data_IF_546848220977
#
_entry.id   IF_546848220977
#
_cell.length_a   1.000
_cell.length_b   1.000
_cell.length_c   1.000
_cell.angle_alpha   90.00
_cell.angle_beta   90.00
_cell.angle_gamma   90.00
#
_symmetry.space_group_name_H-M   'P 1'
#
loop_
_entity.id
_entity.type
_entity.pdbx_description
1 polymer ?
#
# COMPACT_ATOMS: atom_id res chain seq x y z
N UNK A 1 -12.01 -12.59 -7.70
CA UNK A 1 -11.90 -11.51 -7.00
C UNK A 1 -10.18 -10.79 -6.94
N UNK A 2 -9.61 -9.50 -6.62
CA UNK A 2 -8.49 -8.92 -7.35
C UNK A 2 -8.21 -8.21 -6.31
N UNK A 3 -6.91 -8.04 -6.39
CA UNK A 3 -5.89 -6.44 -6.02
C UNK A 3 -6.57 -5.17 -6.86
N UNK A 4 -5.82 -4.26 -6.07
CA UNK A 4 -6.30 -2.68 -6.69
C UNK A 4 -6.15 -2.37 -7.95
N UNK A 5 -4.53 -3.64 -8.21
CA UNK A 5 -4.17 -3.22 -9.58
C UNK A 5 -5.20 -3.94 -10.33
N UNK A 6 -5.58 -5.13 -10.09
CA UNK A 6 -6.42 -5.93 -11.19
C UNK A 6 -7.78 -5.33 -11.13
N UNK A 7 -8.51 -4.71 -10.04
CA UNK A 7 -9.57 -3.82 -9.94
C UNK A 7 -9.63 -2.65 -11.69
N UNK A 8 -8.56 -1.72 -11.48
CA UNK A 8 -8.21 -0.71 -11.95
C UNK A 8 -8.15 -1.63 -13.44
N UNK A 9 -7.15 -3.02 -13.88
CA UNK A 9 -7.60 -3.36 -15.24
C UNK A 9 -8.75 -3.93 -15.76
N UNK A 10 -9.75 -3.79 -14.69
CA UNK A 10 -11.03 -4.55 -15.04
C UNK A 10 -11.71 -3.13 -15.21
N UNK A 11 -11.83 -2.34 -14.73
CA UNK A 11 -12.64 -0.95 -14.92
C UNK A 11 -11.71 -0.64 -16.21
N UNK A 12 -10.40 -0.43 -16.62
CA UNK A 12 -10.06 -0.02 -17.77
C UNK A 12 -10.41 -0.93 -19.06
N UNK A 13 -10.41 -2.47 -18.45
CA UNK A 13 -11.09 -3.24 -19.76
C UNK A 13 -12.65 -3.17 -20.08
N UNK A 14 -13.23 -2.79 -18.95
CA UNK A 14 -14.82 -2.16 -19.19
C UNK A 14 -15.19 -1.45 -20.33
N UNK A 15 -14.09 0.09 -19.62
CA UNK A 15 -14.12 1.35 -20.76
C UNK A 15 -13.80 1.45 -21.91
N UNK A 16 -12.52 -0.03 -22.01
CA UNK A 16 -12.00 -0.16 -23.75
C UNK A 16 -13.53 -1.38 -24.39
N UNK A 17 -14.07 -2.01 -23.84
CA UNK A 17 -14.89 -2.47 -24.87
C UNK A 17 -16.41 -1.75 -25.06
N UNK A 18 -16.60 -0.75 -24.04
CA UNK A 18 -17.37 0.11 -24.52
C UNK A 18 -16.97 1.39 -25.04
N UNK A 19 -15.73 1.59 -25.41
CA UNK A 19 -15.78 2.40 -26.67
C UNK A 19 -15.91 1.97 -28.11
N UNK A 20 -16.02 0.50 -28.25
CA UNK A 20 -15.90 -0.22 -29.21
C UNK A 20 -14.63 -1.11 -29.54
N UNK A 21 -13.40 -1.49 -28.65
CA UNK A 21 -12.24 -1.98 -28.80
C UNK A 21 -12.94 -3.25 -28.84
N UNK A 22 -11.73 -3.76 -29.54
CA UNK A 22 -12.09 -6.01 -29.98
C UNK A 22 -11.42 -6.51 -28.53
N UNK A 23 -10.97 -5.99 -28.03
CA UNK A 23 -10.28 -6.46 -26.72
C UNK A 23 -9.48 -5.85 -25.86
N UNK A 24 -9.50 -6.24 -24.35
CA UNK A 24 -8.84 -5.08 -23.66
C UNK A 24 -7.34 -5.18 -24.03
N UNK A 25 -6.77 -4.04 -23.42
CA UNK A 25 -5.24 -3.72 -24.23
C UNK A 25 -4.55 -5.07 -23.41
N UNK A 26 -5.04 -4.93 -21.92
CA UNK A 26 -4.38 -6.30 -20.86
C UNK A 26 -5.43 -7.45 -20.70
N UNK A 27 -4.88 -8.49 -21.37
CA UNK A 27 -5.25 -9.48 -21.28
C UNK A 27 -5.34 -10.24 -19.77
N UNK A 28 -6.74 -10.40 -19.35
CA UNK A 28 -6.63 -11.23 -18.00
C UNK A 28 -6.12 -12.52 -18.14
N UNK A 29 -5.21 -12.69 -16.91
CA UNK A 29 -4.41 -14.15 -16.41
C UNK A 29 -5.38 -14.95 -15.53
N UNK A 30 -5.50 -15.95 -15.26
CA UNK A 30 -6.09 -16.52 -14.02
C UNK A 30 -4.72 -16.87 -13.24
N UNK A 31 -3.76 -17.69 -13.83
CA UNK A 31 -2.49 -18.16 -13.18
C UNK A 31 -2.10 -18.26 -11.44
N UNK A 32 -2.91 -18.57 -11.08
CA UNK A 32 -2.84 -18.13 -9.53
C UNK A 32 -1.85 -19.11 -8.97
N UNK A 33 -1.70 -20.75 -9.42
CA UNK A 33 -0.93 -21.55 -9.37
C UNK A 33 0.41 -20.70 -9.15
N UNK A 34 1.33 -19.27 -9.41
CA UNK A 34 1.96 -19.06 -9.32
C UNK A 34 2.42 -18.43 -8.27
N UNK A 35 1.23 -17.62 -7.02
CA UNK A 35 1.37 -17.90 -5.96
C UNK A 35 0.93 -18.69 -5.31
N UNK A 36 0.93 -20.01 -5.04
CA UNK A 36 0.56 -21.06 -3.96
C UNK A 36 1.69 -21.58 -3.28
N UNK A 37 1.62 -22.17 -2.44
CA UNK A 37 2.06 -21.44 -1.08
C UNK A 37 3.33 -23.24 -1.71
N UNK A 38 4.49 -22.76 -1.20
CA UNK A 38 5.55 -24.02 -1.07
C UNK A 38 5.32 -25.16 -0.47
N UNK A 39 4.99 -26.47 -1.02
CA UNK A 39 4.83 -27.67 -0.39
C UNK A 39 5.83 -28.17 0.31
N UNK A 40 5.56 -28.63 1.59
CA UNK A 40 6.48 -28.42 2.93
C UNK A 40 6.57 -26.61 3.10
N UNK A 41 5.91 -26.25 4.30
CA UNK A 41 6.05 -24.64 4.35
C UNK A 41 8.07 -24.58 4.88
N UNK A 42 8.37 -23.29 4.27
CA UNK A 42 9.57 -22.78 4.69
C UNK A 42 9.43 -21.51 4.90
N UNK A 43 9.29 -21.40 6.49
CA UNK A 43 9.26 -19.63 6.82
C UNK A 43 10.92 -19.01 6.73
N UNK A 44 11.56 -18.06 6.14
CA UNK A 44 12.42 -17.06 6.17
C UNK A 44 12.79 -16.63 7.10
N UNK A 45 12.24 -16.08 7.56
CA UNK A 45 12.00 -14.77 8.60
C UNK A 45 10.55 -14.80 9.69
N UNK A 46 10.67 -14.54 10.85
CA UNK A 46 10.03 -13.97 11.94
C UNK A 46 8.28 -13.41 10.93
N UNK A 47 6.90 -13.30 10.94
CA UNK A 47 6.53 -12.39 10.11
C UNK A 47 4.89 -11.70 11.26
N UNK A 48 5.94 -10.93 11.81
CA UNK A 48 5.36 -10.48 12.92
C UNK A 48 4.27 -9.69 12.57
N UNK A 49 4.18 -9.41 11.17
CA UNK A 49 2.90 -8.82 10.42
C UNK A 49 1.49 -9.47 10.67
N UNK A 50 1.62 -10.51 11.22
CA UNK A 50 0.60 -11.57 11.56
C UNK A 50 0.14 -11.96 13.08
N UNK A 51 1.11 -11.55 13.78
CA UNK A 51 1.32 -10.97 15.26
C UNK A 51 -0.11 -10.71 15.91
N UNK A 52 -0.97 -11.58 16.96
CA UNK A 52 -1.97 -10.61 17.78
C UNK A 52 -1.46 -9.07 18.06
N UNK A 53 -2.04 -8.31 17.59
CA UNK A 53 -2.24 -7.66 18.10
C UNK A 53 -3.16 -7.00 19.33
N UNK A 54 -3.07 -6.54 20.72
CA UNK A 54 -3.79 -6.30 21.24
C UNK A 54 -4.86 -4.75 21.16
N UNK A 55 -5.95 -4.64 21.26
CA UNK A 55 -6.99 -3.50 20.99
C UNK A 55 -6.51 -2.69 21.43
N UNK A 56 -5.63 -1.14 20.56
CA UNK A 56 -5.04 -0.31 21.04
C UNK A 56 -6.48 0.54 21.43
N UNK A 57 -6.44 0.94 23.09
CA UNK A 57 -7.28 1.73 23.19
C UNK A 57 -7.97 2.96 22.94
N UNK A 58 -7.64 3.38 22.06
CA UNK A 58 -7.63 5.03 21.39
C UNK A 58 -8.04 4.65 19.98
N UNK A 59 -9.09 3.31 19.91
CA UNK A 59 -9.53 3.13 18.37
C UNK A 59 -11.00 4.19 18.44
N UNK A 60 -11.24 5.11 18.05
CA UNK A 60 -12.57 5.44 18.26
C UNK A 60 -14.02 4.47 17.79
N UNK A 61 -15.13 4.60 18.45
CA UNK A 61 -15.83 4.46 18.36
C UNK A 61 -16.68 4.16 17.14
N UNK A 62 -17.87 3.53 16.78
CA UNK A 62 -18.18 3.36 15.58
C UNK A 62 -18.68 4.85 15.42
N UNK A 63 -19.14 5.17 13.98
CA UNK A 63 -19.73 6.55 13.56
C UNK A 63 -19.20 7.51 14.06
N UNK A 64 -17.99 7.72 14.68
CA UNK A 64 -17.24 8.74 15.37
C UNK A 64 -16.20 9.08 13.94
N UNK A 65 -16.06 8.65 12.85
CA UNK A 65 -15.04 8.64 12.31
C UNK A 65 -15.30 9.71 11.00
N UNK A 66 -14.82 10.94 11.07
CA UNK A 66 -14.87 11.59 9.90
C UNK A 66 -13.80 11.81 8.54
N UNK A 67 -14.14 11.39 7.76
CA UNK A 67 -13.60 11.69 6.54
C UNK A 67 -13.10 13.32 5.53
N UNK A 68 -11.86 13.32 5.75
CA UNK A 68 -11.39 15.03 5.27
C UNK A 68 -10.18 13.99 4.10
N UNK A 69 -9.81 14.66 2.99
CA UNK A 69 -8.77 14.74 1.64
C UNK A 69 -8.05 15.48 2.28
N UNK A 70 -6.70 15.09 1.79
CA UNK A 70 -5.43 16.36 1.94
C UNK A 70 -4.75 16.33 0.65
N UNK A 71 -4.65 17.62 -0.04
CA UNK A 71 -3.60 17.45 -1.25
C UNK A 71 -2.70 17.90 -1.04
N UNK A 72 -1.26 17.29 -1.63
CA UNK A 72 -0.01 17.48 -1.42
C UNK A 72 0.45 17.93 -2.56
N UNK A 73 0.52 19.20 -2.81
CA UNK A 73 1.46 19.89 -4.45
C UNK A 73 3.06 18.70 -3.98
N UNK A 74 3.98 19.60 -5.29
CA UNK A 74 5.13 19.34 -5.18
C UNK A 74 5.79 20.45 -4.56
N UNK A 75 5.42 21.58 -3.98
CA UNK A 75 6.26 22.22 -3.34
C UNK A 75 6.22 21.78 -1.73
N UNK A 76 5.05 21.21 -1.27
CA UNK A 76 4.57 20.10 -0.07
C UNK A 76 5.35 19.48 0.36
N UNK A 77 5.92 18.55 -0.80
CA UNK A 77 6.29 17.29 -1.09
C UNK A 77 7.68 17.63 -0.98
N UNK A 78 8.53 18.50 -1.49
CA UNK A 78 10.05 19.21 -1.16
C UNK A 78 10.19 19.65 0.01
N UNK A 79 9.01 20.77 0.68
CA UNK A 79 9.26 20.89 1.87
C UNK A 79 9.10 19.56 2.98
N UNK A 80 8.60 18.67 2.74
CA UNK A 80 8.62 17.22 3.13
C UNK A 80 10.14 17.01 3.37
N UNK A 81 10.67 16.50 2.41
CA UNK A 81 11.81 16.25 2.12
C UNK A 81 13.25 16.57 2.13
N UNK A 82 12.98 18.58 3.13
CA UNK A 82 14.04 19.09 3.39
C UNK A 82 14.37 18.73 4.82
N UNK A 83 13.51 18.28 5.56
CA UNK A 83 13.36 18.02 6.76
C UNK A 83 13.92 15.98 7.20
N UNK A 84 14.24 15.89 5.60
CA UNK A 84 14.77 14.41 6.27
C UNK A 84 16.40 14.87 6.13
N UNK A 85 16.89 13.92 6.92
CA UNK A 85 18.49 13.70 7.53
C UNK A 85 18.81 13.90 5.58
N UNK A 86 20.35 14.77 5.32
CA UNK A 86 21.01 15.15 4.00
C UNK A 86 20.66 13.79 2.85
N UNK A 87 21.37 12.73 3.55
CA UNK A 87 21.39 11.27 2.77
C UNK A 87 20.15 10.72 2.23
N UNK A 88 18.80 11.23 3.27
CA UNK A 88 17.52 10.60 2.41
C UNK A 88 17.28 11.34 1.70
N UNK A 89 17.39 13.07 1.69
CA UNK A 89 16.68 13.98 0.78
C UNK A 89 16.52 13.53 -0.65
N UNK A 90 17.44 13.30 -1.09
CA UNK A 90 17.15 12.59 -2.80
C UNK A 90 16.89 11.54 -3.30
N UNK A 91 16.97 10.32 -1.97
CA UNK A 91 16.69 8.79 -2.31
C UNK A 91 15.15 8.58 -1.94
N UNK A 92 14.13 9.48 -1.07
CA UNK A 92 13.03 9.18 -0.64
C UNK A 92 12.26 9.13 -1.62
N UNK A 93 11.18 8.32 -1.64
CA UNK A 93 10.30 8.39 -2.83
C UNK A 93 9.35 9.77 -2.74
N UNK A 94 8.61 10.08 -3.39
CA UNK A 94 7.20 10.86 -2.65
C UNK A 94 6.07 9.85 -1.75
N UNK A 95 5.85 8.93 -2.28
CA UNK A 95 5.46 7.70 -1.27
C UNK A 95 5.82 7.67 0.45
N UNK A 96 7.15 7.54 0.21
CA UNK A 96 8.19 7.29 1.75
C UNK A 96 7.89 8.28 2.39
N UNK A 97 8.03 9.53 1.89
CA UNK A 97 7.94 11.05 2.14
C UNK A 97 6.55 11.39 2.67
N UNK A 98 5.11 11.21 2.15
CA UNK A 98 4.23 11.47 2.34
C UNK A 98 3.54 10.31 3.11
N UNK A 99 3.89 9.30 3.03
CA UNK A 99 3.86 8.10 4.37
C UNK A 99 4.14 7.92 5.54
N UNK A 100 5.14 8.97 5.71
CA UNK A 100 5.95 8.96 6.63
C UNK A 100 5.61 10.37 7.67
N UNK A 101 5.36 11.28 6.98
CA UNK A 101 4.73 12.34 6.80
C UNK A 101 3.78 12.13 7.47
N UNK A 102 2.62 11.74 7.20
CA UNK A 102 1.19 11.30 7.53
C UNK A 102 1.00 10.59 8.09
N UNK A 103 1.70 9.71 8.91
CA UNK A 103 2.10 8.25 10.49
C UNK A 103 2.40 8.90 11.30
N UNK A 104 3.56 10.11 10.91
CA UNK A 104 3.72 10.80 12.15
C UNK A 104 2.78 12.08 12.68
N UNK A 105 2.03 12.47 11.76
CA UNK A 105 1.19 13.44 12.24
C UNK A 105 -0.13 12.68 12.28
N UNK A 106 -0.71 11.21 12.61
CA UNK A 106 -1.07 10.45 12.83
C UNK A 106 -1.28 10.07 14.00
N UNK A 107 0.30 9.49 14.35
CA UNK A 107 0.93 9.11 15.70
C UNK A 107 0.85 10.14 16.85
N UNK A 108 0.71 11.67 16.56
CA UNK A 108 0.86 12.70 17.17
C UNK A 108 -1.05 13.23 17.62
N UNK A 109 -1.62 12.95 16.51
CA UNK A 109 -3.16 12.80 16.77
C UNK A 109 -3.96 12.02 17.66
N UNK A 110 -3.38 11.33 17.67
CA UNK A 110 -3.87 10.02 18.30
C UNK A 110 -3.36 10.07 20.28
N UNK A 111 -2.23 11.13 20.07
CA UNK A 111 -2.18 11.29 21.52
C UNK A 111 -2.11 9.84 22.65
N UNK A 112 -1.60 9.12 22.11
CA UNK A 112 -1.53 7.79 22.74
C UNK A 112 0.18 7.89 23.71
N UNK A 113 0.17 7.06 24.90
CA UNK A 113 1.06 6.65 25.81
C UNK A 113 2.28 6.24 24.92
N UNK A 114 3.51 6.90 25.75
CA UNK A 114 4.92 6.55 24.90
C UNK A 114 5.37 5.28 24.59
N UNK A 115 4.97 4.44 25.42
CA UNK A 115 5.41 3.22 24.96
C UNK A 115 4.25 1.85 24.19
N UNK A 116 3.25 2.51 23.48
CA UNK A 116 2.49 1.98 22.76
C UNK A 116 3.23 1.78 21.61
N UNK A 117 3.11 0.70 21.28
CA UNK A 117 3.60 -0.06 19.50
C UNK A 117 2.53 0.37 18.70
N UNK A 118 3.25 1.15 17.76
CA UNK A 118 2.11 1.67 16.55
C UNK A 118 2.41 0.75 15.19
N UNK A 119 2.43 0.07 14.23
CA UNK A 119 2.27 -0.51 13.24
C UNK A 119 1.78 0.48 11.94
N UNK A 120 2.44 0.54 11.01
CA UNK A 120 2.50 0.99 9.14
C UNK A 120 2.22 0.03 8.45
N UNK A 121 2.02 -0.60 8.02
CA UNK A 121 1.22 -1.16 6.73
C UNK A 121 1.13 -0.86 5.50
N UNK A 122 2.24 -1.34 4.58
CA UNK A 122 2.32 -1.08 3.31
C UNK A 122 2.14 -1.99 2.14
N UNK A 123 1.06 -1.80 0.79
CA UNK A 123 0.72 -2.91 0.27
C UNK A 123 2.53 -2.58 -1.06
N UNK A 124 3.02 -3.82 -1.02
CA UNK A 124 3.95 -4.17 -2.23
C UNK A 124 3.79 -4.63 -3.13
N UNK A 125 3.84 -4.03 -4.77
CA UNK A 125 3.24 -4.80 -5.93
C UNK A 125 4.17 -6.13 -6.49
N UNK A 126 4.26 -6.77 -6.62
CA UNK A 126 5.41 -7.94 -6.66
C UNK A 126 5.59 -8.44 -8.24
N UNK A 127 4.20 -7.94 -9.13
CA UNK A 127 4.22 -8.41 -10.42
C UNK A 127 5.52 -7.75 -11.21
N UNK A 128 6.45 -7.06 -10.44
CA UNK A 128 8.11 -6.44 -11.33
C UNK A 128 9.00 -7.25 -10.86
N UNK A 129 8.42 -8.07 -9.85
CA UNK A 129 9.64 -9.52 -9.48
C UNK A 129 9.71 -9.95 -11.06
N UNK A 130 10.65 -10.56 -11.68
CA UNK A 130 10.93 -11.22 -12.81
C UNK A 130 11.10 -12.71 -12.16
N UNK A 131 11.38 -13.30 -11.44
CA UNK A 131 11.44 -14.56 -10.93
C UNK A 131 9.99 -15.08 -10.47
N UNK A 132 9.07 -14.14 -10.49
CA UNK A 132 7.96 -15.12 -9.84
C UNK A 132 6.88 -15.09 -11.45
N UNK A 133 7.21 -14.63 -12.51
CA UNK A 133 6.78 -14.78 -13.61
C UNK A 133 5.22 -14.42 -13.99
N UNK A 134 4.78 -13.55 -13.54
CA UNK A 134 3.63 -12.97 -13.01
C UNK A 134 3.17 -12.21 -14.58
N UNK A 135 1.95 -12.96 -15.08
CA UNK A 135 1.41 -12.34 -16.03
C UNK A 135 1.40 -10.71 -15.87
N UNK A 136 0.71 -9.88 -16.83
CA UNK A 136 0.19 -8.48 -17.01
C UNK A 136 -0.93 -7.87 -16.43
N UNK A 137 -1.83 -9.12 -16.49
CA UNK A 137 -3.31 -9.15 -16.48
C UNK A 137 -3.59 -10.12 -15.41
#
# INVERSE_FOLDING_TARGET
MCDATGIAQFIFAVAELARGLPSPTVSPAWSRELLEARSLPRQAFPHREYDAVPPTAAAPPPGDVISRTFTFTRADIAAIKEGLPPHLRDKATTFEAVAAGVWRARTVALDLPADDELRLAVVANFRRVRELGLPAG
#
